data_IF_084386770538
#
_entry.id   IF_084386770538
#
_cell.length_a   1.000
_cell.length_b   1.000
_cell.length_c   1.000
_cell.angle_alpha   90.00
_cell.angle_beta   90.00
_cell.angle_gamma   90.00
#
_symmetry.space_group_name_H-M   'P 1'
#
loop_
_entity.id
_entity.type
_entity.pdbx_description
1 polymer ?
#
# COMPACT_ATOMS: atom_id res chain seq x y z
N UNK A 1 4.49 -6.15 18.30
CA UNK A 1 4.66 -5.51 17.23
C UNK A 1 3.56 -5.10 16.30
N UNK A 2 4.37 -3.89 15.78
CA UNK A 2 2.61 -3.23 15.02
C UNK A 2 2.93 -4.09 13.86
N UNK A 3 1.90 -4.44 12.75
CA UNK A 3 2.20 -4.98 11.32
C UNK A 3 1.73 -3.62 10.44
N UNK A 4 2.66 -3.31 9.32
CA UNK A 4 2.28 -2.81 8.64
C UNK A 4 0.69 -2.37 8.12
N UNK A 5 0.15 -2.94 7.84
CA UNK A 5 -1.42 -2.90 7.66
C UNK A 5 -2.38 -2.24 9.34
N UNK A 6 -1.30 -2.52 10.32
CA UNK A 6 -2.26 -1.84 11.47
C UNK A 6 -1.70 -0.44 11.93
N UNK A 7 -0.48 -0.17 11.55
CA UNK A 7 0.28 0.70 11.37
C UNK A 7 -0.63 2.05 10.28
N UNK A 8 -0.97 1.63 8.84
CA UNK A 8 -1.76 2.56 7.79
C UNK A 8 -3.30 2.85 8.90
N UNK A 9 -3.87 1.50 9.15
CA UNK A 9 -4.89 1.56 9.84
C UNK A 9 -4.94 2.80 10.87
N UNK A 10 -3.92 2.70 11.43
CA UNK A 10 -3.47 4.06 12.73
C UNK A 10 -3.52 5.05 12.21
N UNK A 11 -2.87 5.47 11.30
CA UNK A 11 -2.48 6.36 10.39
C UNK A 11 -3.76 7.22 10.09
N UNK A 12 -4.63 6.09 9.60
CA UNK A 12 -5.69 6.63 8.68
C UNK A 12 -6.49 7.22 9.60
N UNK A 13 -6.83 6.57 10.91
CA UNK A 13 -7.48 7.01 11.92
C UNK A 13 -7.11 8.69 12.18
N UNK A 14 -5.51 8.77 12.69
CA UNK A 14 -5.24 10.19 13.15
C UNK A 14 -5.41 11.15 11.93
N UNK A 15 -5.80 10.67 10.71
CA UNK A 15 -5.74 11.81 10.04
C UNK A 15 -7.38 12.01 10.37
N UNK A 16 -8.56 10.94 10.27
CA UNK A 16 -9.48 11.46 10.63
C UNK A 16 -9.76 12.38 11.53
N UNK A 17 -9.46 11.99 12.60
CA UNK A 17 -9.11 12.28 13.88
C UNK A 17 -8.96 14.43 13.68
N UNK A 18 -7.59 14.32 13.20
CA UNK A 18 -6.82 16.06 12.92
C UNK A 18 -8.12 16.66 12.08
N UNK A 19 -8.55 15.80 10.96
CA UNK A 19 -9.71 17.06 10.02
C UNK A 19 -11.12 17.22 10.98
N UNK A 20 -11.48 16.20 11.85
CA UNK A 20 -12.31 16.46 12.80
C UNK A 20 -12.24 17.77 13.40
N UNK A 21 -10.91 17.70 14.05
CA UNK A 21 -10.02 19.11 14.95
C UNK A 21 -10.49 20.12 14.44
N UNK A 22 -10.14 19.95 12.98
CA UNK A 22 -9.62 21.13 12.18
C UNK A 22 -10.91 22.09 11.95
N UNK A 23 -12.12 21.15 11.93
CA UNK A 23 -14.00 21.62 12.06
C UNK A 23 -14.51 22.24 13.25
N UNK A 24 -13.69 21.45 14.12
CA UNK A 24 -14.71 22.66 15.29
C UNK A 24 -13.70 23.27 15.55
N UNK A 25 -12.50 23.56 15.59
CA UNK A 25 -11.67 24.19 16.21
C UNK A 25 -10.74 24.81 15.24
N UNK A 26 -10.34 25.42 13.74
CA UNK A 26 -9.75 25.95 13.60
C UNK A 26 -8.14 26.14 13.92
N UNK A 27 -8.56 26.84 15.44
CA UNK A 27 -7.08 27.36 16.00
C UNK A 27 -6.06 26.30 16.50
N UNK A 28 -6.86 25.21 16.36
CA UNK A 28 -6.35 23.89 16.65
C UNK A 28 -5.97 23.49 15.24
N UNK A 29 -6.25 23.73 13.59
CA UNK A 29 -5.92 22.81 12.73
C UNK A 29 -4.64 22.61 12.71
N UNK A 30 -4.13 23.67 12.33
CA UNK A 30 -2.46 23.90 12.39
C UNK A 30 -1.78 22.95 12.80
N UNK A 31 -1.98 22.90 14.42
CA UNK A 31 -1.62 22.09 15.23
C UNK A 31 -1.46 20.32 14.82
N UNK A 32 -2.88 20.11 14.61
CA UNK A 32 -3.30 18.82 14.53
C UNK A 32 -2.57 18.10 13.15
N UNK A 33 -2.63 19.00 12.10
CA UNK A 33 -1.71 18.67 11.19
C UNK A 33 -0.12 18.62 11.09
N UNK A 34 0.52 19.72 12.21
CA UNK A 34 1.91 19.33 12.26
C UNK A 34 2.14 17.79 13.10
N UNK A 35 0.86 17.48 13.78
CA UNK A 35 0.80 16.03 14.42
C UNK A 35 0.85 15.02 12.67
N UNK A 36 0.36 15.05 12.24
CA UNK A 36 0.27 14.41 10.88
C UNK A 36 1.28 14.40 10.28
N UNK A 37 1.94 15.02 10.15
CA UNK A 37 3.19 15.59 9.70
C UNK A 37 4.12 14.48 10.02
N UNK A 38 4.09 14.63 11.48
CA UNK A 38 5.55 14.21 12.41
C UNK A 38 5.18 12.69 11.99
N UNK A 39 3.91 12.26 12.03
CA UNK A 39 3.64 10.57 12.11
C UNK A 39 4.02 9.91 10.61
N UNK A 40 3.95 10.55 9.95
CA UNK A 40 4.14 10.27 8.22
C UNK A 40 5.77 10.61 7.93
N UNK A 41 6.80 10.98 9.17
CA UNK A 41 7.98 10.85 8.72
C UNK A 41 8.51 10.20 10.02
N UNK A 42 7.83 9.40 10.56
CA UNK A 42 8.04 7.60 11.79
C UNK A 42 8.11 6.95 10.49
N UNK A 43 8.71 6.46 9.96
CA UNK A 43 9.16 5.26 9.28
C UNK A 43 8.28 3.55 9.97
N UNK A 44 7.69 3.30 8.88
CA UNK A 44 6.55 2.50 9.08
C UNK A 44 7.38 1.11 9.45
N UNK A 45 6.90 0.42 10.37
CA UNK A 45 7.36 -1.02 10.95
C UNK A 45 7.57 -1.86 9.33
N UNK A 46 8.69 -2.23 9.38
CA UNK A 46 8.99 -3.22 8.31
C UNK A 46 8.31 -4.00 8.04
N UNK A 47 7.78 -3.72 6.75
CA UNK A 47 7.12 -4.73 5.62
C UNK A 47 8.05 -5.78 6.00
N UNK A 48 7.17 -7.07 6.25
CA UNK A 48 8.20 -8.45 5.95
C UNK A 48 7.59 -8.35 5.25
N UNK A 49 8.61 -7.94 3.69
CA UNK A 49 8.67 -8.17 2.58
C UNK A 49 8.76 -9.95 2.66
N UNK A 50 8.30 -10.87 1.96
CA UNK A 50 8.78 -12.28 2.06
C UNK A 50 7.58 -12.84 3.41
N UNK A 51 6.16 -12.83 2.83
CA UNK A 51 5.21 -14.49 2.71
C UNK A 51 4.14 -14.06 2.03
N UNK A 52 4.68 -13.89 0.80
CA UNK A 52 3.62 -15.48 -0.27
C UNK A 52 2.93 -16.24 0.70
N UNK A 53 1.96 -15.57 1.31
CA UNK A 53 1.00 -16.84 1.93
C UNK A 53 -0.38 -15.95 2.18
N UNK A 54 -0.77 -15.06 1.85
CA UNK A 54 -2.25 -14.53 1.58
C UNK A 54 -2.81 -15.08 0.27
N UNK A 55 -2.81 -16.14 0.31
CA UNK A 55 -3.42 -17.00 -0.79
C UNK A 55 -5.05 -17.09 0.36
N UNK A 56 -5.89 -16.26 -0.21
CA UNK A 56 -7.31 -16.23 0.66
C UNK A 56 -8.43 -15.97 -0.58
N UNK A 57 -9.08 -17.14 -0.71
CA UNK A 57 -10.51 -17.48 -1.06
C UNK A 57 -11.09 -16.99 -2.53
N UNK A 58 -10.91 -17.65 -3.61
CA UNK A 58 -11.73 -18.07 -4.45
C UNK A 58 -12.83 -16.83 -4.57
N UNK A 59 -12.62 -16.19 -5.81
CA UNK A 59 -13.95 -15.59 -5.92
C UNK A 59 -13.42 -15.97 -7.91
N UNK A 60 -14.21 -17.24 -8.06
CA UNK A 60 -14.48 -17.48 -9.47
C UNK A 60 -14.99 -16.40 -10.30
N UNK A 61 -14.52 -16.15 -11.25
CA UNK A 61 -15.05 -15.39 -12.71
C UNK A 61 -13.45 -15.89 -13.86
N UNK A 62 -13.91 -17.18 -14.31
CA UNK A 62 -13.36 -17.14 -16.01
C UNK A 62 -13.05 -15.50 -16.83
N UNK A 63 -12.03 -15.40 -16.94
CA UNK A 63 -11.77 -15.11 -18.71
C UNK A 63 -10.28 -15.10 -19.60
N UNK A 64 -9.85 -16.15 -19.80
CA UNK A 64 -9.09 -16.40 -21.16
C UNK A 64 -8.94 -15.01 -22.30
N UNK A 65 -7.55 -14.68 -21.85
CA UNK A 65 -6.86 -13.90 -23.02
C UNK A 65 -5.40 -13.89 -23.25
N UNK A 66 -5.73 -15.29 -23.86
CA UNK A 66 -5.06 -15.29 -25.07
C UNK A 66 -3.08 -14.24 -25.25
N UNK A 67 -2.01 -16.26 -24.99
CA UNK A 67 -0.92 -16.12 -26.03
C UNK A 67 -0.07 -14.85 -25.78
N UNK A 68 0.96 -14.96 -24.82
CA UNK A 68 2.12 -14.39 -24.80
C UNK A 68 3.20 -14.46 -26.11
N UNK A 69 3.98 -13.57 -26.51
CA UNK A 69 4.50 -13.92 -28.26
C UNK A 69 5.86 -14.90 -28.05
N UNK A 70 5.71 -15.88 -29.17
CA UNK A 70 6.66 -17.03 -29.50
C UNK A 70 8.13 -16.09 -29.62
N UNK A 71 8.85 -16.78 -28.61
CA UNK A 71 10.46 -16.90 -28.84
C UNK A 71 11.05 -17.24 -30.00
N UNK A 72 11.21 -16.02 -30.57
CA UNK A 72 11.69 -15.58 -32.15
C UNK A 72 13.58 -16.28 -31.54
N UNK A 73 13.52 -17.50 -31.72
CA UNK A 73 14.86 -18.16 -32.06
C UNK A 73 15.68 -17.59 -33.01
N UNK A 74 16.81 -16.88 -33.48
CA UNK A 74 17.57 -16.38 -34.45
C UNK A 74 18.35 -17.64 -34.99
N UNK A 75 17.78 -18.20 -36.17
CA UNK A 75 18.75 -19.06 -36.76
C UNK A 75 19.71 -18.17 -37.02
N UNK A 76 21.27 -19.00 -36.51
CA UNK A 76 21.81 -18.18 -36.97
C UNK A 76 23.24 -19.56 -37.92
N UNK A 77 22.43 -19.42 -39.25
CA UNK A 77 23.20 -20.29 -39.93
C UNK A 77 24.60 -20.09 -40.19
N UNK A 78 25.39 -20.66 -39.68
CA UNK A 78 26.92 -20.79 -39.72
C UNK A 78 27.91 -22.23 -40.19
N UNK A 79 27.77 -23.08 -40.64
CA UNK A 79 28.85 -23.42 -41.29
C UNK A 79 28.33 -24.73 -42.68
#
# INVERSE_FOLDING_TARGET
MTTSAQWQRTLDAVLELAEDIARISPDCADRAMQIVRLLRAVDPPARRAGNRDDMDGDDLDEMDVGVGPLNRRKASDAL
#
